data_IF_280996610957
#
_entry.id   IF_280996610957
#
_cell.length_a   1.000
_cell.length_b   1.000
_cell.length_c   1.000
_cell.angle_alpha   90.00
_cell.angle_beta   90.00
_cell.angle_gamma   90.00
#
_symmetry.space_group_name_H-M   'P 1'
#
loop_
_entity.id
_entity.type
_entity.pdbx_description
1 polymer ?
#
# COMPACT_ATOMS: atom_id res chain seq x y z
N UNK A 1 18.51 8.21 25.26
CA UNK A 1 19.99 8.12 24.95
C UNK A 1 19.51 7.26 23.26
N UNK A 2 18.40 7.22 22.89
CA UNK A 2 17.99 6.38 21.60
C UNK A 2 17.65 7.45 20.49
N UNK A 3 16.09 7.95 20.74
CA UNK A 3 15.50 9.20 19.57
C UNK A 3 16.66 9.88 19.03
N UNK A 4 16.59 9.97 17.71
CA UNK A 4 17.15 10.54 16.95
C UNK A 4 18.92 10.87 16.78
N UNK A 5 19.76 9.68 17.14
CA UNK A 5 20.48 9.37 17.44
C UNK A 5 21.31 8.10 17.17
N UNK A 6 20.61 7.24 17.00
CA UNK A 6 21.24 5.61 16.78
C UNK A 6 19.90 4.42 16.40
N UNK A 7 20.22 3.84 15.37
CA UNK A 7 18.95 3.01 14.79
C UNK A 7 18.56 1.74 16.50
N UNK A 8 17.56 1.39 16.38
CA UNK A 8 16.91 0.22 17.41
C UNK A 8 15.97 -0.78 16.90
N UNK A 9 17.01 -1.93 17.03
CA UNK A 9 15.96 -3.37 16.40
C UNK A 9 15.38 -4.24 17.79
N UNK A 10 14.10 -3.93 18.27
CA UNK A 10 13.73 -4.72 19.01
C UNK A 10 12.89 -6.18 18.44
N UNK A 11 13.43 -7.11 18.90
CA UNK A 11 12.77 -8.47 18.36
C UNK A 11 12.19 -8.93 19.52
N UNK A 12 10.93 -8.83 19.39
CA UNK A 12 9.39 -9.22 20.38
C UNK A 12 9.29 -10.72 20.55
N UNK A 13 9.66 -11.39 19.69
CA UNK A 13 9.98 -12.95 19.82
C UNK A 13 7.70 -13.58 19.81
N UNK A 14 7.35 -12.67 19.40
CA UNK A 14 5.19 -12.57 19.43
C UNK A 14 5.08 -12.72 17.84
N UNK A 15 4.96 -13.69 17.18
CA UNK A 15 4.30 -13.47 16.09
C UNK A 15 3.82 -12.42 15.89
N UNK A 16 2.28 -12.44 16.68
CA UNK A 16 1.16 -12.41 16.67
C UNK A 16 0.95 -10.72 17.24
N UNK A 17 2.29 -9.84 17.76
CA UNK A 17 2.20 -8.65 17.85
C UNK A 17 1.28 -7.56 17.17
N UNK A 18 1.28 -7.92 15.87
CA UNK A 18 0.78 -6.46 15.50
C UNK A 18 -0.67 -7.19 14.47
N UNK A 19 -0.98 -8.40 15.21
CA UNK A 19 -2.26 -9.10 14.60
C UNK A 19 -3.32 -7.77 14.61
N UNK A 20 -4.25 -7.56 13.56
CA UNK A 20 -5.12 -6.71 13.56
C UNK A 20 -5.13 -5.36 13.66
N UNK A 21 -3.90 -4.96 12.75
CA UNK A 21 -3.00 -3.74 13.05
C UNK A 21 -3.33 -3.33 11.59
N UNK A 22 -3.41 -4.07 10.49
CA UNK A 22 -3.26 -4.12 8.83
C UNK A 22 -2.87 -5.65 8.74
N UNK A 23 -3.96 -5.41 7.49
CA UNK A 23 -3.27 -7.08 6.51
C UNK A 23 -3.26 -6.94 4.69
N UNK A 24 -2.49 -7.97 4.65
CA UNK A 24 -3.09 -7.69 2.67
C UNK A 24 -4.66 -8.33 2.31
N UNK A 25 -5.12 -8.80 3.24
CA UNK A 25 -6.92 -8.42 2.78
C UNK A 25 -7.84 -7.53 2.85
N UNK A 26 -7.31 -7.02 4.33
CA UNK A 26 -7.70 -5.52 4.20
C UNK A 26 -7.06 -4.50 3.15
N UNK A 27 -5.75 -4.70 2.37
CA UNK A 27 -5.24 -3.92 1.71
C UNK A 27 -6.16 -3.80 0.18
N UNK A 28 -6.21 -5.58 -0.07
CA UNK A 28 -7.37 -6.37 -1.24
C UNK A 28 -8.61 -5.20 -1.12
N UNK A 29 -9.31 -5.31 0.12
CA UNK A 29 -10.88 -5.26 0.44
C UNK A 29 -10.91 -3.28 0.33
N UNK A 30 -9.88 -2.51 0.60
CA UNK A 30 -9.33 -1.05 0.18
C UNK A 30 -9.80 -1.07 -1.32
N UNK A 31 -8.96 -1.56 -1.98
CA UNK A 31 -8.58 -1.16 -3.78
C UNK A 31 -9.71 -1.99 -4.22
N UNK A 32 -11.12 -2.70 -3.87
CA UNK A 32 -11.98 -2.88 -4.52
C UNK A 32 -13.05 -1.68 -3.75
N UNK A 33 -13.00 -1.23 -3.00
CA UNK A 33 -13.89 -0.93 -2.06
C UNK A 33 -13.75 1.25 -2.35
N UNK A 34 -12.68 1.37 -2.70
CA UNK A 34 -12.35 2.67 -2.17
C UNK A 34 -11.74 3.08 -3.51
N UNK A 35 -12.20 4.51 -3.91
CA UNK A 35 -11.23 4.71 -4.95
C UNK A 35 -9.78 5.69 -5.03
N UNK A 36 -8.67 4.19 -4.98
CA UNK A 36 -7.60 4.12 -4.68
C UNK A 36 -6.77 4.83 -6.44
N UNK A 37 -6.43 5.87 -6.10
CA UNK A 37 -5.41 6.38 -7.38
C UNK A 37 -3.86 6.27 -7.31
N UNK A 38 -3.51 5.89 -8.60
CA UNK A 38 -2.03 5.68 -8.62
C UNK A 38 -0.96 6.84 -8.46
N UNK A 39 -0.18 7.18 -7.74
CA UNK A 39 0.73 8.14 -7.60
C UNK A 39 0.30 9.34 -7.20
N UNK A 40 -0.76 9.12 -6.28
CA UNK A 40 -1.85 10.05 -4.93
C UNK A 40 -2.03 9.14 -3.90
N UNK A 41 -2.43 7.67 -4.32
CA UNK A 41 -3.01 6.77 -2.93
C UNK A 41 -1.89 6.00 -2.95
N UNK A 42 -1.55 5.21 -3.84
CA UNK A 42 -0.82 4.35 -4.35
C UNK A 42 0.27 4.53 -4.96
N UNK A 43 1.38 3.47 -4.77
CA UNK A 43 2.72 3.64 -5.95
C UNK A 43 3.04 2.31 -5.73
N UNK A 44 3.60 1.57 -7.24
CA UNK A 44 3.98 0.23 -7.48
C UNK A 44 6.08 0.48 -7.83
N UNK A 45 6.85 -0.09 -7.47
CA UNK A 45 8.30 0.24 -7.32
C UNK A 45 8.65 -0.91 -7.63
N UNK A 46 9.96 -1.36 -8.24
CA UNK A 46 11.01 -2.32 -7.79
C UNK A 46 12.01 -1.95 -7.67
N UNK A 47 13.25 -2.44 -7.26
CA UNK A 47 14.53 -1.94 -7.44
C UNK A 47 15.54 -3.04 -7.89
N UNK A 48 15.89 -2.87 -9.18
CA UNK A 48 16.37 -3.91 -10.39
C UNK A 48 17.94 -3.65 -10.23
N UNK A 49 18.71 -4.36 -10.50
CA UNK A 49 20.32 -3.69 -10.61
C UNK A 49 20.60 -2.54 -9.94
N UNK A 50 20.40 -2.07 -9.20
CA UNK A 50 20.64 -1.18 -8.13
C UNK A 50 20.38 0.46 -8.48
N UNK A 51 19.09 -0.07 -8.97
CA UNK A 51 17.76 1.12 -9.48
C UNK A 51 16.49 0.91 -9.00
N UNK A 52 15.87 1.69 -8.70
CA UNK A 52 14.60 2.47 -8.44
C UNK A 52 13.71 2.53 -9.84
N UNK A 53 12.98 1.82 -10.00
CA UNK A 53 11.80 2.16 -10.81
C UNK A 53 10.72 2.19 -10.45
N UNK A 54 9.87 3.16 -10.67
CA UNK A 54 8.54 3.47 -10.81
C UNK A 54 7.70 2.76 -11.68
N UNK A 55 6.31 2.30 -11.57
CA UNK A 55 5.45 1.24 -12.20
C UNK A 55 4.11 2.55 -12.62
N UNK A 56 3.94 2.94 -11.64
CA UNK A 56 2.30 3.93 -11.56
C UNK A 56 1.53 3.99 -13.05
N UNK A 57 0.57 3.67 -13.11
CA UNK A 57 0.01 3.77 -14.16
C UNK A 57 -0.85 5.51 -13.64
N UNK A 58 -2.09 5.66 -14.81
CA UNK A 58 -2.91 6.64 -14.69
C UNK A 58 -4.37 6.05 -14.04
N UNK A 59 -4.73 6.95 -13.45
CA UNK A 59 -6.06 6.70 -12.90
C UNK A 59 -6.43 5.96 -11.88
N UNK A 60 -7.36 4.97 -11.93
CA UNK A 60 -7.60 4.07 -10.29
C UNK A 60 -6.81 2.97 -10.56
N UNK A 61 -6.29 2.67 -9.99
CA UNK A 61 -5.65 1.59 -8.72
C UNK A 61 -6.33 0.04 -8.24
N UNK A 62 -7.11 -0.49 -9.58
CA UNK A 62 -8.11 -1.58 -9.13
C UNK A 62 -7.52 -3.14 -8.58
N UNK A 63 -7.95 -3.51 -7.55
CA UNK A 63 -7.27 -4.94 -6.83
C UNK A 63 -7.39 -6.06 -8.41
N UNK A 64 -8.57 -6.65 -8.63
CA UNK A 64 -8.25 -7.49 -9.81
C UNK A 64 -9.48 -7.89 -10.83
N UNK A 65 -8.73 -8.74 -11.86
CA UNK A 65 -9.37 -9.33 -12.90
C UNK A 65 -10.61 -8.87 -13.84
N UNK A 66 -11.59 -8.38 -12.71
CA UNK A 66 -12.89 -8.16 -13.09
C UNK A 66 -12.95 -6.75 -14.14
N UNK A 67 -11.83 -5.93 -13.95
CA UNK A 67 -11.43 -5.07 -14.73
C UNK A 67 -10.58 -5.65 -16.03
N UNK A 68 -10.47 -6.52 -16.14
CA UNK A 68 -10.01 -7.58 -17.84
C UNK A 68 -11.17 -7.43 -17.96
N UNK A 69 -11.99 -8.21 -17.70
CA UNK A 69 -13.63 -8.81 -18.12
C UNK A 69 -14.19 -7.49 -19.23
N UNK A 70 -14.29 -6.30 -18.27
CA UNK A 70 -14.36 -4.83 -18.73
C UNK A 70 -13.45 -4.07 -19.83
N UNK A 71 -12.19 -4.97 -19.76
CA UNK A 71 -11.24 -4.65 -21.00
C UNK A 71 -11.39 -5.86 -21.96
N UNK A 72 -12.29 -6.76 -21.95
CA UNK A 72 -12.60 -7.49 -22.67
C UNK A 72 -13.38 -7.23 -24.27
N UNK A 73 -14.01 -6.10 -24.00
CA UNK A 73 -14.68 -5.23 -24.81
C UNK A 73 -13.37 -4.35 -26.08
N UNK A 74 -12.11 -4.43 -25.17
CA UNK A 74 -11.01 -3.58 -26.16
C UNK A 74 -10.00 -4.35 -25.60
N UNK A 75 -9.68 -5.17 -25.76
CA UNK A 75 -8.46 -6.77 -26.13
C UNK A 75 -7.75 -6.26 -27.25
N UNK A 76 -8.79 -6.01 -28.15
CA UNK A 76 -8.36 -6.20 -29.71
C UNK A 76 -7.39 -4.61 -29.96
N UNK A 77 -7.50 -3.88 -28.88
CA UNK A 77 -6.65 -2.52 -29.04
C UNK A 77 -5.70 -2.37 -28.51
N UNK A 78 -5.09 -3.61 -27.58
CA UNK A 78 -3.85 -4.21 -26.88
C UNK A 78 -3.62 -2.90 -25.74
N UNK A 79 -4.56 -2.61 -25.20
CA UNK A 79 -4.33 -2.31 -23.79
C UNK A 79 -4.68 -2.66 -22.49
N UNK A 80 -3.71 -3.60 -22.70
CA UNK A 80 -3.45 -4.17 -21.21
C UNK A 80 -3.25 -3.03 -19.79
N UNK A 81 -4.13 -2.60 -19.46
CA UNK A 81 -3.50 -1.69 -17.93
C UNK A 81 -3.35 -3.25 -16.77
N UNK A 82 -2.14 -3.16 -16.29
CA UNK A 82 -1.82 -4.23 -15.46
C UNK A 82 -2.69 -3.62 -14.21
N UNK A 83 -2.68 -4.40 -13.72
CA UNK A 83 -3.97 -4.23 -12.50
C UNK A 83 -2.85 -4.98 -10.72
N UNK A 84 -2.89 -4.21 -10.24
CA UNK A 84 -2.53 -3.92 -8.85
C UNK A 84 -1.54 -5.49 -8.71
N UNK A 85 -2.24 -6.36 -8.11
CA UNK A 85 -1.24 -7.71 -8.23
C UNK A 85 -0.61 -8.35 -9.39
N UNK A 86 -0.99 -7.83 -10.71
CA UNK A 86 -0.49 -8.35 -11.53
C UNK A 86 1.27 -7.65 -11.33
N UNK A 87 1.07 -6.70 -11.29
CA UNK A 87 2.88 -5.81 -10.73
C UNK A 87 3.23 -6.35 -9.42
N UNK A 88 2.12 -6.48 -8.44
CA UNK A 88 2.91 -7.49 -7.17
C UNK A 88 3.09 -8.65 -7.75
N UNK A 89 2.78 -9.60 -8.00
CA UNK A 89 3.65 -10.95 -9.22
C UNK A 89 4.33 -10.64 -9.80
N UNK A 90 4.93 -9.80 -10.48
CA UNK A 90 5.58 -9.37 -11.43
C UNK A 90 7.09 -8.71 -10.53
N UNK A 91 7.09 -8.39 -9.36
CA UNK A 91 8.01 -8.22 -8.33
C UNK A 91 7.65 -7.39 -7.86
N UNK A 92 6.90 -5.90 -8.17
CA UNK A 92 6.64 -4.79 -7.50
C UNK A 92 6.59 -4.80 -6.23
N UNK A 93 6.91 -3.80 -5.37
CA UNK A 93 6.53 -3.68 -3.85
C UNK A 93 5.44 -2.50 -4.24
N UNK A 94 4.13 -3.03 -3.28
CA UNK A 94 2.83 -1.88 -3.68
C UNK A 94 2.83 -0.95 -2.20
N UNK A 95 3.31 0.56 -2.17
CA UNK A 95 3.00 1.11 -1.15
C UNK A 95 2.01 1.95 -1.18
N UNK A 96 0.79 1.85 0.25
CA UNK A 96 0.05 2.32 0.21
C UNK A 96 0.18 3.93 1.00
N UNK A 97 -0.38 4.82 0.39
CA UNK A 97 -0.11 6.27 1.24
C UNK A 97 -1.39 6.48 2.24
N UNK A 98 -0.87 7.22 3.39
CA UNK A 98 -2.27 7.47 4.33
C UNK A 98 -3.11 6.61 4.61
N UNK A 99 -2.76 5.25 4.93
CA UNK A 99 -4.20 4.23 5.34
C UNK A 99 -4.65 4.24 6.37
N UNK A 100 -4.38 5.36 7.18
CA UNK A 100 -5.29 5.69 8.23
C UNK A 100 -6.38 6.37 7.38
N UNK A 101 -6.30 6.90 6.16
CA UNK A 101 -8.07 7.13 5.57
C UNK A 101 -8.72 5.97 5.67
N UNK A 102 -8.54 4.47 5.15
CA UNK A 102 -9.15 3.99 5.14
C UNK A 102 -9.57 2.63 5.77
N UNK A 103 -8.26 3.07 7.01
CA UNK A 103 -8.40 1.87 8.08
C UNK A 103 -8.39 2.17 9.35
N UNK A 104 -9.78 2.05 9.78
CA UNK A 104 -9.63 2.02 11.08
C UNK A 104 -9.22 1.91 12.32
N UNK A 105 -8.30 1.21 11.95
CA UNK A 105 -7.22 0.29 12.95
C UNK A 105 -6.08 1.38 13.38
N UNK A 106 -5.82 1.53 11.71
CA UNK A 106 -4.48 2.19 11.67
C UNK A 106 -4.67 3.55 12.12
N UNK A 107 -6.14 4.32 12.00
CA UNK A 107 -6.65 5.90 12.44
C UNK A 107 -5.98 5.63 13.78
N UNK A 108 -7.03 4.41 15.30
CA UNK A 108 -6.65 4.56 16.28
C UNK A 108 -5.70 4.04 17.03
N UNK A 109 -4.33 3.94 15.98
CA UNK A 109 -2.84 3.60 16.64
C UNK A 109 -2.01 4.84 16.42
N UNK A 110 -2.29 6.05 14.82
CA UNK A 110 -1.85 6.88 14.87
C UNK A 110 -2.48 8.14 15.94
N UNK A 111 -3.19 7.90 16.01
CA UNK A 111 -4.60 9.15 16.97
C UNK A 111 -3.95 8.88 18.61
N UNK A 112 -3.23 7.79 19.00
CA UNK A 112 -3.04 7.79 20.45
C UNK A 112 -1.49 8.09 20.20
N UNK A 113 -0.57 7.84 19.01
CA UNK A 113 0.61 8.10 18.93
C UNK A 113 1.09 9.72 18.51
N UNK A 114 -0.11 10.24 18.16
CA UNK A 114 0.29 11.68 17.60
C UNK A 114 -0.33 12.55 19.01
N UNK A 115 -0.98 11.93 20.22
CA UNK A 115 -1.24 12.65 21.04
C UNK A 115 -0.12 12.92 21.93
N UNK A 116 0.21 11.53 22.22
CA UNK A 116 1.71 11.12 22.80
C UNK A 116 3.10 11.84 22.23
N UNK A 117 3.24 11.99 20.99
CA UNK A 117 4.42 12.91 20.54
C UNK A 117 4.17 14.48 19.98
N UNK A 118 2.68 14.80 20.38
CA UNK A 118 2.10 16.30 20.13
C UNK A 118 2.73 16.68 18.99
N UNK A 119 2.65 15.81 17.37
CA UNK A 119 2.75 16.09 16.09
C UNK A 119 2.30 14.99 15.40
N UNK A 120 2.43 15.45 14.11
CA UNK A 120 1.54 14.85 12.95
C UNK A 120 1.70 13.84 12.59
N UNK A 121 1.31 12.24 12.99
CA UNK A 121 1.68 10.89 12.64
C UNK A 121 1.09 10.81 11.72
N UNK A 122 1.49 10.37 10.62
CA UNK A 122 1.41 9.48 9.24
C UNK A 122 2.36 7.76 9.41
N UNK A 123 1.71 7.35 8.42
CA UNK A 123 1.83 5.78 7.96
C UNK A 123 1.93 5.29 6.35
N UNK A 124 2.77 4.65 5.75
CA UNK A 124 2.60 4.01 4.95
C UNK A 124 2.91 2.58 5.06
N UNK A 125 2.22 1.96 4.20
CA UNK A 125 1.79 0.25 4.42
C UNK A 125 2.24 -0.50 2.63
#
# INVERSE_FOLDING_TARGET
ELWERKPLLVKRHTPDYNRGWFSTAEFDKILRQENIQWGVNLDATSFVNDKRETHNQTGRAHAPVVWDMYQGCFKDLGIHAPVVWDMYQAGCSMRLLNPQTYSRNVWKVLSVLQEYFGCCVGANM
#
